data_IF_155644480070
#
_entry.id   IF_155644480070
#
_cell.length_a   1.000
_cell.length_b   1.000
_cell.length_c   1.000
_cell.angle_alpha   90.00
_cell.angle_beta   90.00
_cell.angle_gamma   90.00
#
_symmetry.space_group_name_H-M   'P 1'
#
loop_
_entity.id
_entity.type
_entity.pdbx_description
1 polymer ?
#
# COMPACT_ATOMS: atom_id res chain seq x y z
N UNK A 1 20.04 11.22 -7.80
CA UNK A 1 18.78 10.42 -8.21
C UNK A 1 18.06 10.92 -9.27
N UNK A 2 17.95 9.80 -9.80
CA UNK A 2 17.27 10.06 -11.32
C UNK A 2 15.48 10.98 -11.16
N UNK A 3 15.15 11.56 -11.88
CA UNK A 3 13.94 12.49 -11.83
C UNK A 3 12.67 11.43 -11.98
N UNK A 4 12.93 10.42 -12.29
CA UNK A 4 11.59 9.13 -11.68
C UNK A 4 11.51 8.73 -10.21
N UNK A 5 12.56 8.87 -9.77
CA UNK A 5 12.95 9.16 -8.30
C UNK A 5 12.05 10.09 -7.55
N UNK A 6 11.83 11.12 -7.91
CA UNK A 6 12.01 12.35 -7.22
C UNK A 6 10.36 12.19 -7.27
N UNK A 7 9.49 11.62 -8.40
CA UNK A 7 8.22 11.60 -8.67
C UNK A 7 7.84 10.81 -7.74
N UNK A 8 8.05 9.65 -7.88
CA UNK A 8 7.73 7.99 -6.38
C UNK A 8 8.49 8.68 -5.36
N UNK A 9 9.37 9.61 -4.98
CA UNK A 9 9.25 9.71 -3.48
C UNK A 9 7.93 10.92 -3.10
N UNK A 10 7.61 11.61 -3.93
CA UNK A 10 6.50 12.68 -3.67
C UNK A 10 5.17 11.71 -3.48
N UNK A 11 5.08 10.41 -3.84
CA UNK A 11 4.11 9.57 -3.88
C UNK A 11 4.06 8.62 -2.62
N UNK A 12 5.34 8.37 -2.70
CA UNK A 12 6.04 6.73 -1.89
C UNK A 12 5.18 7.45 -0.24
N UNK A 13 5.20 8.76 0.33
CA UNK A 13 4.42 8.84 1.66
C UNK A 13 2.86 8.64 1.66
N UNK A 14 2.36 8.88 0.52
CA UNK A 14 0.77 8.42 0.28
C UNK A 14 0.68 7.05 0.47
N UNK A 15 1.44 6.18 -0.40
CA UNK A 15 1.81 4.70 -0.44
C UNK A 15 2.06 4.44 0.79
N UNK A 16 2.75 5.18 2.06
CA UNK A 16 3.06 4.42 3.09
C UNK A 16 1.87 5.05 3.98
N UNK A 17 1.33 5.80 4.03
CA UNK A 17 0.27 6.15 5.14
C UNK A 17 -1.31 5.22 4.57
N UNK A 18 -1.23 5.60 3.48
CA UNK A 18 -2.55 5.00 2.72
C UNK A 18 -2.52 3.44 2.74
N UNK A 19 -0.96 2.12 2.68
CA UNK A 19 -1.18 1.20 2.68
C UNK A 19 -0.99 1.12 4.32
N UNK A 20 -0.42 1.48 5.32
CA UNK A 20 -0.90 0.83 6.56
C UNK A 20 -1.95 1.10 7.31
N UNK A 21 -2.75 2.32 6.94
CA UNK A 21 -4.82 2.74 7.46
C UNK A 21 -5.12 1.37 6.48
N UNK A 22 -4.69 1.12 4.68
CA UNK A 22 -5.56 -0.20 4.61
C UNK A 22 -5.20 -1.59 5.24
N UNK A 23 -4.11 -1.94 5.80
CA UNK A 23 -3.59 -3.05 6.64
C UNK A 23 -4.31 -2.60 8.10
N UNK A 24 -4.32 -1.58 8.40
CA UNK A 24 -5.18 -1.78 9.35
C UNK A 24 -6.37 -1.98 9.94
N UNK A 25 -6.96 -1.42 8.47
CA UNK A 25 -9.08 -1.57 8.31
C UNK A 25 -8.87 -2.77 8.13
N UNK A 26 -8.35 -3.74 7.19
CA UNK A 26 -8.41 -5.35 7.14
C UNK A 26 -8.04 -6.06 8.33
N UNK A 27 -7.11 -5.84 9.20
CA UNK A 27 -6.98 -6.18 10.63
C UNK A 27 -8.11 -5.71 11.60
N UNK A 28 -9.10 -5.10 11.62
CA UNK A 28 -10.58 -4.31 11.72
C UNK A 28 -11.44 -5.86 11.80
N UNK A 29 -11.34 -6.02 10.60
CA UNK A 29 -12.56 -6.48 9.72
C UNK A 29 -11.69 -7.99 9.70
N UNK A 30 -10.84 -8.68 10.08
CA UNK A 30 -10.34 -9.86 9.44
C UNK A 30 -11.47 -11.15 10.39
N UNK A 31 -12.23 -10.70 11.24
CA UNK A 31 -12.99 -11.64 11.99
C UNK A 31 -14.16 -11.90 11.45
N UNK A 32 -14.82 -11.07 10.52
CA UNK A 32 -15.92 -11.00 9.77
C UNK A 32 -15.47 -11.55 8.04
N UNK A 33 -15.92 -12.97 7.60
CA UNK A 33 -15.41 -13.04 6.20
C UNK A 33 -15.70 -12.82 5.08
N UNK A 34 -16.86 -11.67 5.21
CA UNK A 34 -17.39 -11.42 4.30
C UNK A 34 -16.60 -10.26 4.35
N UNK A 35 -16.69 -9.38 4.98
CA UNK A 35 -16.06 -7.73 5.54
C UNK A 35 -14.70 -8.16 5.14
N UNK A 36 -14.32 -8.77 5.68
CA UNK A 36 -12.43 -8.93 5.70
C UNK A 36 -11.77 -9.53 3.85
N UNK A 37 -13.06 -10.42 3.19
CA UNK A 37 -13.01 -10.20 1.72
C UNK A 37 -12.99 -8.87 1.12
N UNK A 38 -14.31 -8.19 1.13
CA UNK A 38 -14.08 -6.44 0.97
C UNK A 38 -13.48 -6.29 1.12
N UNK A 39 -12.47 -5.93 2.45
CA UNK A 39 -11.70 -5.06 2.64
C UNK A 39 -10.21 -5.61 1.90
N UNK A 40 -9.55 -6.91 1.72
CA UNK A 40 -9.11 -7.51 0.96
C UNK A 40 -8.93 -6.66 -0.35
N UNK A 41 -10.41 -7.28 -1.03
CA UNK A 41 -10.42 -6.62 -2.41
C UNK A 41 -10.16 -4.93 -2.50
N UNK A 42 -10.95 -4.23 -1.41
CA UNK A 42 -10.34 -2.58 -1.94
C UNK A 42 -9.35 -2.38 -1.72
N UNK A 43 -7.97 -3.08 -0.69
CA UNK A 43 -6.96 -2.94 -0.69
C UNK A 43 -6.18 -3.31 -2.07
N UNK A 44 -6.37 -4.58 -2.83
CA UNK A 44 -5.99 -4.63 -3.82
C UNK A 44 -5.95 -3.90 -4.98
N UNK A 45 -7.30 -3.21 -5.42
CA UNK A 45 -7.59 -2.32 -6.11
C UNK A 45 -6.75 -1.01 -5.67
N UNK A 46 -6.61 -0.59 -4.37
CA UNK A 46 -5.93 0.77 -4.39
C UNK A 46 -4.55 0.85 -4.16
N UNK A 47 -4.03 -0.64 -4.28
CA UNK A 47 -2.75 -0.77 -4.30
C UNK A 47 -2.14 -0.68 -5.76
N UNK A 48 -2.79 -1.61 -6.46
CA UNK A 48 -2.70 -1.20 -7.78
C UNK A 48 -2.90 0.26 -8.62
N UNK A 49 -3.68 1.00 -8.34
CA UNK A 49 -3.96 2.26 -8.45
C UNK A 49 -3.23 3.22 -8.03
N UNK A 50 -2.26 2.81 -6.61
CA UNK A 50 -1.24 3.81 -5.70
C UNK A 50 0.11 3.27 -6.57
N UNK A 51 -0.12 2.02 -7.51
CA UNK A 51 1.52 1.95 -8.06
C UNK A 51 1.46 2.13 -9.45
N UNK A 52 0.27 2.41 -10.09
CA UNK A 52 0.18 2.81 -11.62
C UNK A 52 0.07 4.25 -11.79
N UNK A 53 -0.67 5.53 -10.83
CA UNK A 53 0.01 6.46 -11.05
C UNK A 53 1.25 7.22 -11.22
N UNK A 54 2.07 6.85 -10.48
CA UNK A 54 3.60 7.39 -10.33
C UNK A 54 4.00 6.70 -11.79
N UNK A 55 3.73 5.59 -12.18
CA UNK A 55 4.40 5.13 -13.46
C UNK A 55 3.57 6.00 -14.33
N UNK A 56 2.28 6.08 -14.71
CA UNK A 56 1.47 6.89 -15.73
C UNK A 56 2.08 8.25 -15.53
N UNK A 57 2.31 9.09 -14.44
CA UNK A 57 2.99 10.31 -14.69
C UNK A 57 4.38 10.33 -14.94
N UNK A 58 5.48 9.29 -14.59
CA UNK A 58 6.83 9.14 -15.22
C UNK A 58 6.60 9.19 -16.86
N UNK A 59 6.04 8.01 -17.20
CA UNK A 59 5.57 7.88 -18.97
C UNK A 59 5.46 9.41 -19.44
N UNK A 60 3.91 10.27 -18.63
CA UNK A 60 3.78 11.22 -19.19
C UNK A 60 4.93 12.34 -19.33
N UNK A 61 5.75 12.32 -18.41
CA UNK A 61 6.72 13.08 -18.48
C UNK A 61 7.80 13.21 -19.39
N UNK A 62 8.26 11.19 -19.68
CA UNK A 62 9.30 11.16 -20.57
C UNK A 62 8.45 11.35 -22.16
N UNK A 63 7.15 11.63 -22.40
CA UNK A 63 6.74 11.52 -23.96
C UNK A 63 6.44 13.40 -23.74
N UNK A 64 5.98 14.08 -22.65
CA UNK A 64 5.67 15.56 -22.57
C UNK A 64 7.41 16.80 -23.21
N UNK A 65 7.90 15.80 -22.41
CA UNK A 65 9.74 16.40 -21.88
C UNK A 65 10.58 16.30 -22.89
N UNK A 66 10.11 14.96 -23.44
CA UNK A 66 11.43 14.37 -24.44
C UNK A 66 12.55 13.79 -23.52
N UNK A 67 12.16 13.48 -22.24
CA UNK A 67 13.08 12.69 -21.28
C UNK A 67 13.31 11.66 -21.29
N UNK A 68 14.69 11.14 -21.46
CA UNK A 68 15.13 9.65 -21.40
C UNK A 68 15.13 8.87 -20.31
N UNK A 69 13.99 8.90 -20.24
CA UNK A 69 13.39 7.05 -19.54
C UNK A 69 13.78 5.47 -19.64
N UNK A 70 14.57 5.23 -19.48
CA UNK A 70 14.77 3.54 -20.02
C UNK A 70 13.71 3.24 -18.94
N UNK A 71 13.48 2.14 -19.73
CA UNK A 71 12.15 1.20 -19.08
C UNK A 71 12.91 0.17 -18.19
N UNK A 72 14.18 -0.11 -17.75
CA UNK A 72 14.73 -1.00 -16.72
C UNK A 72 14.10 0.42 -15.41
N UNK A 73 14.72 1.70 -15.54
CA UNK A 73 14.45 2.60 -14.20
C UNK A 73 12.69 2.51 -14.19
N UNK A 74 11.79 2.31 -14.95
CA UNK A 74 9.94 1.88 -14.81
C UNK A 74 9.83 0.93 -14.12
N UNK A 75 10.77 -0.38 -14.60
CA UNK A 75 10.25 -1.47 -14.00
C UNK A 75 11.06 -1.49 -12.14
N UNK A 76 12.52 -0.90 -12.00
CA UNK A 76 13.26 -0.69 -10.40
C UNK A 76 12.00 -0.03 -9.93
N UNK A 77 11.44 1.47 -10.24
CA UNK A 77 10.94 2.00 -9.00
C UNK A 77 8.86 1.38 -9.31
N UNK A 78 8.88 0.68 -10.14
CA UNK A 78 7.40 0.34 -9.79
C UNK A 78 7.35 -1.20 -8.68
N UNK A 79 8.57 -1.74 -9.42
CA UNK A 79 8.92 -2.83 -8.23
C UNK A 79 9.46 -2.67 -6.69
N UNK A 80 9.82 -0.94 -6.55
CA UNK A 80 10.33 -0.26 -5.17
C UNK A 80 8.81 0.07 -4.91
N UNK A 81 7.74 0.74 -5.12
CA UNK A 81 6.46 1.05 -5.04
C UNK A 81 5.92 -0.06 -4.15
N UNK A 82 5.91 -1.38 -5.10
CA UNK A 82 4.41 -2.51 -4.91
C UNK A 82 5.72 -3.19 -3.55
N UNK A 83 6.71 -2.77 -2.78
CA UNK A 83 7.48 -3.24 -2.12
C UNK A 83 7.11 -2.82 -1.06
N UNK A 84 7.49 -1.34 -0.89
CA UNK A 84 6.89 -0.13 -0.11
C UNK A 84 5.50 -0.25 0.55
N UNK A 85 4.24 -0.40 -0.89
CA UNK A 85 2.79 -0.70 -0.19
C UNK A 85 2.98 -2.38 0.19
N UNK A 86 3.31 -2.97 0.13
CA UNK A 86 3.30 -4.25 0.40
C UNK A 86 4.08 -4.56 2.28
N UNK A 87 5.05 -3.77 2.65
CA UNK A 87 5.61 -3.76 3.95
C UNK A 87 4.89 -2.68 4.62
N UNK A 88 4.27 -1.40 4.13
CA UNK A 88 3.41 -0.62 5.13
C UNK A 88 2.10 -1.36 5.40
N UNK A 89 1.33 -1.84 4.22
CA UNK A 89 0.11 -2.85 4.64
C UNK A 89 0.58 -3.66 5.66
N UNK A 90 1.48 -4.48 5.35
CA UNK A 90 1.58 -5.16 6.36
C UNK A 90 1.84 -4.68 8.05
N UNK A 91 2.78 -4.00 7.88
CA UNK A 91 3.15 -3.10 8.94
C UNK A 91 1.85 -2.74 9.68
N UNK A 92 0.66 -2.13 8.90
CA UNK A 92 -0.24 -2.13 9.55
C UNK A 92 -1.62 -2.75 9.80
N UNK A 93 -1.37 -4.08 9.53
CA UNK A 93 -2.25 -5.49 9.42
C UNK A 93 -0.93 -5.52 11.23
N UNK A 94 -0.46 -5.85 11.04
CA UNK A 94 0.24 -6.26 12.45
C UNK A 94 -0.47 -5.49 13.25
N UNK A 95 0.05 -4.05 13.61
CA UNK A 95 -0.26 -3.68 14.61
C UNK A 95 -1.81 -3.40 14.63
N UNK A 96 -2.49 -3.46 13.76
CA UNK A 96 -3.93 -3.30 13.80
C UNK A 96 -4.44 -4.91 14.41
N UNK A 97 -3.98 -6.18 14.27
CA UNK A 97 -4.12 -6.99 15.04
C UNK A 97 -3.86 -7.13 16.36
N UNK A 98 -2.71 -6.14 16.47
CA UNK A 98 -2.47 -6.16 18.22
C UNK A 98 -3.72 -5.12 18.94
N UNK A 99 -3.89 -4.43 18.09
CA UNK A 99 -5.01 -3.50 18.84
C UNK A 99 -6.71 -4.48 18.94
N UNK A 100 -6.93 -5.20 18.08
CA UNK A 100 -7.73 -6.13 18.00
C UNK A 100 -7.98 -7.14 19.43
N UNK A 101 -6.45 -7.81 19.30
CA UNK A 101 -6.36 -8.44 20.17
C UNK A 101 -6.42 -8.04 21.63
N UNK A 102 -5.45 -6.92 21.80
CA UNK A 102 -6.00 -6.30 23.35
C UNK A 102 -7.11 -6.03 23.42
N UNK A 103 -8.03 -5.70 22.55
CA UNK A 103 -9.32 -4.91 22.81
C UNK A 103 -10.00 -6.56 23.07
N UNK A 104 -10.03 -7.69 22.40
CA UNK A 104 -10.88 -8.50 22.96
C UNK A 104 -10.18 -9.33 24.11
N UNK A 105 -8.98 -8.79 24.50
CA UNK A 105 -8.80 -10.02 26.09
C UNK A 105 -9.18 -8.52 26.81
N UNK A 106 -9.83 -7.60 26.72
CA UNK A 106 -10.42 -7.13 27.73
C UNK A 106 -11.92 -6.43 27.87
N UNK A 107 -12.62 -7.74 26.91
CA UNK A 107 -13.59 -8.09 27.03
C UNK A 107 -13.76 -9.81 27.26
N UNK A 108 -13.00 -10.42 27.91
CA UNK A 108 -13.00 -11.51 29.05
C UNK A 108 -13.84 -13.07 28.73
N UNK A 109 -13.64 -13.12 27.08
CA UNK A 109 -13.72 -14.39 26.68
C UNK A 109 -12.98 -14.43 25.79
N UNK A 110 -12.34 -14.74 25.96
CA UNK A 110 -11.35 -15.52 24.72
C UNK A 110 -10.81 -17.15 25.72
N UNK A 111 -11.45 -17.80 26.40
CA UNK A 111 -10.91 -19.35 26.35
C UNK A 111 -12.09 -19.77 27.32
N UNK A 112 -13.13 -20.28 25.94
CA UNK A 112 -14.07 -21.66 25.80
C UNK A 112 -13.94 -22.12 24.42
#
# INVERSE_FOLDING_TARGET
>A
MGKIYSVFDKYCILDIIVGFIFGFYTAIHHNDSQLWVIATIFVIIFALIMTLIPIGVAIYSKVKNSEDISVAQLIEAFLLNVAMTAVCFAFGFVIGSFYIGNYILDNGTLFR
#
